data_IF_226076342652
#
_entry.id   IF_226076342652
#
_cell.length_a   1.000
_cell.length_b   1.000
_cell.length_c   1.000
_cell.angle_alpha   90.00
_cell.angle_beta   90.00
_cell.angle_gamma   90.00
#
_symmetry.space_group_name_H-M   'P 1'
#
loop_
_entity.id
_entity.type
_entity.pdbx_description
1 polymer ?
#
# COMPACT_ATOMS: atom_id res chain seq x y z
N UNK A 1 6.09 16.88 -65.57
CA UNK A 1 6.71 15.52 -65.85
C UNK A 1 7.32 14.94 -64.96
N UNK A 2 7.42 13.79 -65.13
CA UNK A 2 5.89 12.92 -64.71
C UNK A 2 6.84 11.74 -64.16
N UNK A 3 5.58 11.04 -63.08
CA UNK A 3 5.26 9.22 -63.79
C UNK A 3 6.52 8.76 -62.58
N UNK A 4 6.41 7.46 -61.94
CA UNK A 4 5.18 6.84 -61.73
C UNK A 4 5.73 5.07 -60.94
N UNK A 5 4.73 4.36 -59.99
CA UNK A 5 4.14 3.01 -60.13
C UNK A 5 4.32 2.50 -59.44
N UNK A 6 3.11 2.41 -58.07
CA UNK A 6 2.08 1.12 -58.18
C UNK A 6 2.02 -0.27 -58.11
N UNK A 7 2.15 -0.96 -56.85
CA UNK A 7 0.82 -1.80 -56.76
C UNK A 7 0.21 -2.20 -55.42
N UNK A 8 -1.16 -1.88 -55.01
CA UNK A 8 -2.48 -2.31 -55.97
C UNK A 8 -2.75 -3.57 -55.42
N UNK A 9 -3.28 -3.95 -54.23
CA UNK A 9 -4.55 -4.52 -54.48
C UNK A 9 -5.34 -4.39 -53.11
N UNK A 10 -6.46 -3.44 -53.28
CA UNK A 10 -7.71 -3.88 -53.41
C UNK A 10 -8.15 -5.27 -52.98
N UNK A 11 -9.11 -5.26 -52.03
CA UNK A 11 -10.67 -4.57 -51.71
C UNK A 11 -11.16 -4.77 -50.36
N UNK A 12 -12.03 -4.09 -49.11
CA UNK A 12 -12.84 -3.47 -49.78
C UNK A 12 -14.22 -3.12 -48.76
N UNK A 13 -14.51 -2.64 -47.85
CA UNK A 13 -16.31 -1.84 -47.78
C UNK A 13 -16.83 -3.14 -46.75
N UNK A 14 -17.79 -2.45 -46.06
CA UNK A 14 -18.24 -1.31 -45.46
C UNK A 14 -19.27 -1.48 -44.20
N UNK A 15 -19.07 0.18 -43.47
CA UNK A 15 -19.97 0.47 -42.49
C UNK A 15 -21.22 0.46 -42.57
N UNK A 16 -22.59 0.14 -41.83
CA UNK A 16 -23.56 0.92 -41.73
C UNK A 16 -24.69 0.16 -40.97
N UNK A 17 -24.84 0.69 -39.99
CA UNK A 17 -26.34 0.95 -39.39
C UNK A 17 -27.03 0.07 -38.70
N UNK A 18 -27.56 0.12 -37.26
CA UNK A 18 -29.08 0.49 -36.63
C UNK A 18 -30.02 -0.66 -36.67
N UNK A 19 -30.55 -1.47 -35.66
CA UNK A 19 -31.48 -0.97 -34.54
C UNK A 19 -32.29 -2.55 -34.36
N UNK A 20 -32.75 -1.77 -32.84
CA UNK A 20 -33.69 -2.83 -32.28
C UNK A 20 -34.74 -3.52 -33.30
N UNK A 21 -35.64 -4.68 -32.93
CA UNK A 21 -36.76 -5.30 -32.21
C UNK A 21 -36.54 -6.40 -31.81
N UNK A 22 -37.01 -7.48 -30.77
CA UNK A 22 -37.87 -8.35 -30.23
C UNK A 22 -37.92 -9.15 -31.17
N UNK A 23 -38.14 -10.54 -31.02
CA UNK A 23 -39.12 -11.38 -31.13
C UNK A 23 -38.92 -12.93 -30.52
N UNK A 24 -39.98 -13.61 -29.79
CA UNK A 24 -40.01 -14.92 -28.85
C UNK A 24 -40.04 -15.89 -30.38
N UNK A 25 -39.77 -17.32 -29.69
CA UNK A 25 -40.50 -18.84 -30.22
C UNK A 25 -39.71 -19.58 -29.60
N UNK A 26 -40.42 -20.32 -28.21
CA UNK A 26 -41.08 -21.73 -28.03
C UNK A 26 -40.88 -22.43 -28.75
N UNK A 27 -40.25 -23.82 -27.74
CA UNK A 27 -40.32 -25.26 -28.28
C UNK A 27 -40.15 -25.56 -26.60
N UNK A 28 -40.93 -26.33 -25.66
CA UNK A 28 -41.59 -27.44 -25.34
C UNK A 28 -41.47 -28.85 -25.58
N UNK A 29 -41.43 -29.48 -23.94
CA UNK A 29 -40.88 -30.59 -23.44
C UNK A 29 -41.46 -31.83 -24.08
N UNK A 30 -40.34 -33.25 -23.77
CA UNK A 30 -41.62 -33.64 -22.76
C UNK A 30 -40.87 -34.52 -21.66
N UNK A 31 -41.47 -35.03 -20.76
CA UNK A 31 -41.92 -35.33 -19.08
C UNK A 31 -41.04 -37.10 -19.01
N UNK A 32 -40.21 -37.10 -18.18
CA UNK A 32 -39.80 -38.41 -17.07
C UNK A 32 -40.03 -39.70 -17.42
N UNK A 33 -39.53 -40.78 -16.67
CA UNK A 33 -39.56 -41.23 -15.82
C UNK A 33 -38.60 -41.32 -14.34
N UNK A 34 -39.34 -40.88 -12.97
CA UNK A 34 -38.07 -41.28 -11.88
C UNK A 34 -38.32 -42.77 -11.63
N UNK A 35 -36.54 -42.85 -11.38
CA UNK A 35 -36.85 -44.14 -10.71
C UNK A 35 -35.76 -44.37 -9.03
N UNK A 36 -36.82 -44.26 -8.06
CA UNK A 36 -36.34 -44.10 -6.58
C UNK A 36 -35.01 -45.47 -6.90
N UNK A 37 -33.87 -45.04 -5.79
CA UNK A 37 -32.85 -45.30 -5.36
C UNK A 37 -32.93 -45.24 -4.06
N UNK A 38 -33.37 -45.64 -2.58
CA UNK A 38 -33.27 -45.57 -1.32
C UNK A 38 -32.09 -46.25 -0.96
N UNK A 39 -32.20 -45.61 0.65
CA UNK A 39 -30.75 -46.68 1.33
C UNK A 39 -29.21 -46.47 0.68
N UNK A 40 -28.68 -45.22 1.10
CA UNK A 40 -27.54 -45.50 2.48
C UNK A 40 -27.32 -43.54 2.82
N UNK A 41 -27.55 -43.94 4.09
CA UNK A 41 -26.99 -42.39 5.15
C UNK A 41 -25.53 -43.05 5.39
N UNK A 42 -25.02 -41.96 4.46
CA UNK A 42 -23.51 -41.41 5.41
C UNK A 42 -23.52 -39.76 6.06
N UNK A 43 -23.76 -39.89 6.90
CA UNK A 43 -23.95 -38.62 7.97
C UNK A 43 -22.49 -38.38 7.73
N UNK A 44 -21.88 -37.63 6.42
CA UNK A 44 -20.82 -36.85 6.44
C UNK A 44 -20.67 -35.47 7.28
N UNK A 45 -20.57 -35.92 8.71
CA UNK A 45 -20.37 -35.04 9.71
C UNK A 45 -19.65 -33.82 9.00
N UNK A 46 -19.99 -32.57 8.86
CA UNK A 46 -19.31 -31.58 8.53
C UNK A 46 -18.00 -31.22 9.09
N UNK A 47 -16.66 -31.69 8.35
CA UNK A 47 -15.14 -30.62 8.68
C UNK A 47 -15.76 -29.41 8.63
N UNK A 48 -16.07 -29.30 9.59
CA UNK A 48 -15.86 -27.23 9.88
C UNK A 48 -14.18 -26.83 9.26
N UNK A 49 -14.02 -26.37 8.38
CA UNK A 49 -13.02 -25.99 7.92
C UNK A 49 -13.12 -24.70 8.99
N UNK A 50 -11.93 -24.79 10.03
CA UNK A 50 -11.53 -24.27 10.83
C UNK A 50 -11.68 -22.31 10.72
N UNK A 51 -12.29 -21.91 11.35
CA UNK A 51 -13.06 -20.63 10.78
C UNK A 51 -11.84 -19.60 11.91
N UNK A 52 -10.87 -19.63 11.64
CA UNK A 52 -9.56 -19.02 12.58
C UNK A 52 -10.18 -18.02 12.15
N UNK A 53 -10.46 -16.73 13.31
CA UNK A 53 -10.39 -15.53 12.83
C UNK A 53 -9.26 -15.02 12.05
N UNK A 54 -8.98 -13.89 11.27
CA UNK A 54 -8.02 -12.91 10.82
C UNK A 54 -7.00 -13.19 11.72
N UNK A 55 -7.09 -12.70 12.91
CA UNK A 55 -6.62 -12.04 14.16
C UNK A 55 -5.93 -13.26 14.77
N UNK A 56 -6.07 -14.86 15.30
CA UNK A 56 -5.95 -16.00 15.22
C UNK A 56 -4.54 -16.11 14.07
N UNK A 57 -5.13 -16.07 13.01
CA UNK A 57 -3.90 -16.01 12.06
C UNK A 57 -2.69 -15.63 12.15
N UNK A 58 -3.03 -14.17 12.55
CA UNK A 58 -2.17 -13.18 12.95
C UNK A 58 -1.35 -13.42 13.84
N UNK A 59 -1.64 -13.89 14.80
CA UNK A 59 -0.63 -14.41 16.19
C UNK A 59 0.20 -15.41 16.34
N UNK A 60 -0.60 -15.93 15.00
CA UNK A 60 0.38 -17.27 14.94
C UNK A 60 1.94 -16.97 14.60
N UNK A 61 2.24 -15.89 13.55
CA UNK A 61 3.47 -15.77 12.97
C UNK A 61 3.51 -13.86 13.23
N UNK A 62 3.06 -12.94 13.79
CA UNK A 62 3.62 -12.06 14.12
C UNK A 62 2.90 -11.74 15.47
N UNK A 63 3.84 -11.14 16.30
CA UNK A 63 3.51 -10.35 17.75
C UNK A 63 3.79 -8.76 17.40
N UNK A 64 2.67 -7.90 16.79
CA UNK A 64 3.12 -6.58 16.77
C UNK A 64 3.39 -5.48 18.04
N UNK A 65 4.09 -4.53 18.43
CA UNK A 65 3.97 -4.10 19.63
C UNK A 65 3.97 -2.62 19.54
N UNK A 66 2.18 -2.93 19.91
CA UNK A 66 1.17 -1.47 20.20
C UNK A 66 1.66 -0.31 20.69
N UNK A 67 2.57 -0.91 21.83
CA UNK A 67 2.75 0.01 22.80
C UNK A 67 4.21 0.72 22.58
N UNK A 68 5.17 -0.07 21.33
CA UNK A 68 6.19 0.59 20.84
C UNK A 68 6.60 2.08 20.55
N UNK A 69 5.66 2.66 20.46
CA UNK A 69 5.20 4.45 20.30
C UNK A 69 5.24 5.31 21.28
N UNK A 70 4.92 4.87 22.32
CA UNK A 70 4.63 5.02 23.68
C UNK A 70 6.44 4.95 24.25
N UNK A 71 6.90 4.00 24.07
CA UNK A 71 8.09 4.24 24.44
C UNK A 71 9.12 4.29 23.82
N UNK A 72 9.20 4.30 22.49
CA UNK A 72 10.38 4.63 21.81
C UNK A 72 9.91 5.82 20.67
N UNK A 73 8.89 6.59 20.65
CA UNK A 73 8.24 7.67 20.12
C UNK A 73 8.34 7.32 18.43
N UNK A 74 8.79 6.19 17.96
CA UNK A 74 8.64 5.29 16.47
C UNK A 74 7.55 4.26 16.90
N UNK A 75 7.06 3.99 15.78
CA UNK A 75 5.83 2.91 15.60
C UNK A 75 6.75 2.10 14.96
N UNK A 76 5.97 0.25 15.39
CA UNK A 76 7.19 -1.25 14.65
C UNK A 76 6.81 -0.56 13.04
N UNK A 77 8.29 -1.06 12.35
CA UNK A 77 8.34 -1.65 11.19
C UNK A 77 8.48 -2.79 10.73
N UNK A 78 7.60 -3.32 9.50
CA UNK A 78 7.26 -4.39 8.83
C UNK A 78 8.59 -4.83 8.61
N UNK A 79 9.41 -6.37 9.20
CA UNK A 79 10.75 -6.28 8.37
C UNK A 79 9.46 -7.52 7.02
N UNK A 80 9.79 -6.95 5.75
CA UNK A 80 9.41 -7.67 4.45
C UNK A 80 9.87 -8.91 4.29
N UNK A 81 11.31 -9.05 4.09
CA UNK A 81 11.68 -10.12 3.71
C UNK A 81 12.02 -10.98 4.11
N UNK A 82 11.46 -12.26 3.59
CA UNK A 82 11.25 -13.86 4.19
C UNK A 82 9.95 -13.72 4.89
N UNK A 83 9.00 -12.75 4.66
CA UNK A 83 7.54 -12.75 5.10
C UNK A 83 6.94 -13.44 3.27
N UNK A 84 5.41 -14.27 3.53
CA UNK A 84 4.84 -14.10 2.61
C UNK A 84 4.48 -13.08 1.84
N UNK A 85 3.65 -12.52 1.04
CA UNK A 85 2.81 -11.74 0.47
C UNK A 85 1.47 -12.08 1.49
N UNK A 86 0.79 -12.92 1.58
CA UNK A 86 -0.25 -13.03 2.31
C UNK A 86 -0.09 -12.71 3.66
N UNK A 87 0.92 -12.57 4.40
CA UNK A 87 1.54 -11.90 5.25
C UNK A 87 1.79 -10.66 5.91
N UNK A 88 2.18 -10.36 4.96
CA UNK A 88 2.65 -8.91 4.59
C UNK A 88 1.42 -7.92 4.27
N UNK A 89 0.40 -8.60 4.16
CA UNK A 89 -1.08 -7.94 4.11
C UNK A 89 -1.63 -8.27 5.34
N UNK A 90 -1.90 -9.00 6.13
CA UNK A 90 -2.65 -9.26 6.76
C UNK A 90 -1.87 -8.61 8.03
N UNK A 91 -0.71 -8.31 7.87
CA UNK A 91 0.02 -7.65 9.20
C UNK A 91 -0.47 -6.38 8.82
N UNK A 92 0.03 -5.56 7.53
CA UNK A 92 -0.68 -4.37 7.50
C UNK A 92 -2.19 -3.90 7.70
N UNK A 93 -2.67 -4.58 7.04
CA UNK A 93 -4.61 -4.27 7.50
C UNK A 93 -4.59 -4.48 9.08
N UNK A 94 -3.95 -5.30 9.81
CA UNK A 94 -4.56 -5.32 11.37
C UNK A 94 -3.10 -3.84 11.73
N UNK A 95 -2.41 -3.87 11.51
CA UNK A 95 -1.34 -2.54 11.76
C UNK A 95 -2.76 -1.53 11.59
N UNK A 96 -2.84 -1.51 10.16
CA UNK A 96 -3.92 -0.29 9.90
C UNK A 96 -4.97 0.35 10.76
N UNK A 97 -5.71 -1.29 10.98
CA UNK A 97 -7.28 -1.14 12.06
C UNK A 97 -6.39 -0.69 13.24
N UNK A 98 -5.58 -0.59 13.75
CA UNK A 98 -5.19 -0.20 15.20
C UNK A 98 -4.78 1.26 15.17
N UNK A 99 -4.57 2.04 13.56
CA UNK A 99 -4.42 3.04 13.63
C UNK A 99 -5.42 4.06 13.77
N UNK A 100 -6.86 3.27 13.20
CA UNK A 100 -7.97 3.68 12.98
C UNK A 100 -8.90 3.41 14.58
N UNK A 101 -8.42 2.44 15.11
CA UNK A 101 -9.09 3.13 16.74
C UNK A 101 -8.64 3.80 17.48
N UNK A 102 -7.45 4.07 17.47
CA UNK A 102 -6.36 4.75 17.69
C UNK A 102 -7.27 6.55 17.60
N UNK A 103 -6.94 6.51 16.25
CA UNK A 103 -7.73 7.92 15.63
C UNK A 103 -9.36 8.09 16.05
N UNK A 104 -9.94 7.32 16.20
CA UNK A 104 -11.15 7.24 16.73
C UNK A 104 -11.48 7.64 17.73
N UNK A 105 -10.99 6.74 18.22
CA UNK A 105 -10.87 6.94 20.36
C UNK A 105 -9.93 8.31 20.80
N UNK A 106 -9.16 8.71 19.59
CA UNK A 106 -8.65 10.36 19.73
C UNK A 106 -9.36 11.78 19.24
N UNK A 107 -10.30 11.12 18.31
CA UNK A 107 -11.59 11.92 17.69
C UNK A 107 -12.51 12.19 18.74
N UNK A 108 -13.05 11.26 19.83
CA UNK A 108 -14.05 11.65 20.63
C UNK A 108 -12.99 12.36 21.96
N UNK A 109 -12.05 12.24 22.00
CA UNK A 109 -11.49 13.29 23.48
C UNK A 109 -10.55 14.19 23.00
N UNK A 110 -10.87 15.05 21.93
CA UNK A 110 -10.33 16.08 21.38
C UNK A 110 -8.72 15.84 21.54
N UNK A 111 -8.20 14.66 21.45
CA UNK A 111 -6.79 14.51 21.59
C UNK A 111 -5.85 15.19 20.67
N UNK A 112 -4.45 15.51 20.89
CA UNK A 112 -3.51 15.95 19.68
C UNK A 112 -2.84 14.45 19.29
N UNK A 113 -3.15 14.00 18.21
CA UNK A 113 -2.27 13.06 17.64
C UNK A 113 -0.92 13.02 17.38
N UNK A 114 0.28 11.79 17.63
CA UNK A 114 0.95 12.35 17.23
C UNK A 114 1.41 11.81 15.99
N UNK A 115 1.86 12.59 14.81
CA UNK A 115 2.33 12.15 13.91
C UNK A 115 3.27 10.76 13.67
N UNK A 116 3.55 10.48 14.57
CA UNK A 116 4.73 9.36 14.08
C UNK A 116 4.22 8.16 14.77
N UNK A 117 3.29 8.07 15.30
CA UNK A 117 1.96 6.80 16.21
C UNK A 117 1.22 6.55 14.61
N UNK A 118 1.15 6.91 13.63
CA UNK A 118 0.49 7.16 12.53
C UNK A 118 0.97 6.03 11.27
N UNK A 119 2.55 6.22 11.60
CA UNK A 119 3.62 5.51 10.64
C UNK A 119 3.24 4.19 10.68
N UNK A 120 2.88 3.74 8.67
CA UNK A 120 2.76 2.06 8.78
C UNK A 120 3.88 1.77 7.61
N UNK A 121 4.82 0.88 7.78
CA UNK A 121 5.77 0.62 6.84
C UNK A 121 6.40 -0.51 6.71
N UNK A 122 6.63 -1.40 5.52
CA UNK A 122 7.00 -2.60 5.18
C UNK A 122 8.27 -2.36 4.66
N UNK A 123 9.41 -2.99 5.01
CA UNK A 123 10.78 -2.38 4.40
C UNK A 123 11.04 -3.65 3.95
N UNK A 124 12.62 -3.71 2.76
CA UNK A 124 12.43 -4.37 2.05
C UNK A 124 11.81 -5.28 1.20
N UNK A 125 11.06 -4.43 0.83
CA UNK A 125 9.92 -4.97 -0.55
C UNK A 125 10.06 -5.18 -1.63
N UNK A 126 10.62 -6.12 -2.39
CA UNK A 126 10.73 -6.15 -3.58
C UNK A 126 9.58 -5.91 -4.75
N UNK A 127 9.45 -5.60 -5.83
CA UNK A 127 8.01 -5.11 -6.59
C UNK A 127 7.76 -6.36 -7.00
N UNK A 128 8.32 -7.26 -7.27
CA UNK A 128 7.58 -8.91 -7.37
C UNK A 128 6.71 -8.93 -6.23
N UNK A 129 6.74 -8.62 -4.60
CA UNK A 129 6.24 -9.46 -3.61
C UNK A 129 5.46 -8.26 -3.82
N UNK A 130 5.08 -6.87 -3.87
CA UNK A 130 4.40 -5.93 -3.91
C UNK A 130 3.03 -6.28 -4.93
N UNK A 131 3.84 -6.79 -5.89
CA UNK A 131 2.39 -7.40 -7.25
C UNK A 131 1.50 -8.15 -6.95
N UNK A 132 2.55 -9.43 -6.18
CA UNK A 132 1.74 -10.25 -5.25
C UNK A 132 1.06 -10.00 -4.37
N UNK A 133 1.43 -8.96 -3.31
CA UNK A 133 0.46 -8.48 -2.27
C UNK A 133 -0.96 -8.20 -3.11
N UNK A 134 -0.58 -7.12 -4.22
CA UNK A 134 -1.82 -6.54 -5.02
C UNK A 134 -2.99 -7.15 -5.26
N UNK A 135 -2.54 -8.35 -5.84
CA UNK A 135 -3.54 -9.45 -6.85
C UNK A 135 -4.18 -10.14 -5.03
N UNK A 136 -3.50 -10.09 -4.30
CA UNK A 136 -4.52 -10.53 -3.23
C UNK A 136 -5.85 -9.58 -2.87
N UNK A 137 -5.52 -8.60 -3.21
CA UNK A 137 -6.58 -7.14 -3.11
C UNK A 137 -6.34 -6.04 -2.23
N UNK A 138 -7.26 -4.76 -2.32
CA UNK A 138 -7.05 -3.34 -1.36
C UNK A 138 -7.17 -3.87 0.39
N UNK A 139 -6.73 -3.71 0.93
CA UNK A 139 -6.79 -3.38 2.01
C UNK A 139 -7.68 -3.29 2.76
N UNK A 140 -8.30 -3.59 3.55
CA UNK A 140 -9.87 -3.23 4.33
C UNK A 140 -9.80 -1.91 4.92
N UNK A 141 -8.51 -1.95 5.30
CA UNK A 141 -8.37 -0.64 6.52
C UNK A 141 -7.13 0.46 6.37
N UNK A 142 -6.89 -0.15 5.07
CA UNK A 142 -6.02 1.32 5.10
C UNK A 142 -5.58 1.25 3.17
N UNK A 143 -4.88 2.05 2.84
CA UNK A 143 -4.40 2.68 1.56
C UNK A 143 -3.12 1.99 1.45
N UNK A 144 -2.75 1.24 0.42
CA UNK A 144 -1.37 0.82 0.21
C UNK A 144 -0.61 2.04 -1.25
N UNK A 145 1.02 2.19 -0.76
CA UNK A 145 1.16 2.95 -1.50
C UNK A 145 3.15 2.52 -1.43
N UNK A 146 2.88 1.86 -3.14
CA UNK A 146 5.06 1.53 -2.65
C UNK A 146 5.85 2.42 -3.43
N UNK A 147 6.84 2.32 -2.57
CA UNK A 147 8.47 3.34 -3.40
C UNK A 147 9.34 2.32 -3.41
N UNK A 148 9.35 2.31 -5.23
CA UNK A 148 10.48 1.67 -4.90
C UNK A 148 11.69 1.40 -5.24
N UNK A 149 12.03 2.92 -5.16
CA UNK A 149 13.42 3.37 -4.39
C UNK A 149 14.18 2.84 -3.44
N UNK A 150 13.05 2.93 -2.36
CA UNK A 150 13.36 3.05 -0.99
C UNK A 150 13.16 1.04 -0.82
N UNK A 151 12.76 0.95 -1.24
CA UNK A 151 11.81 -0.70 -1.12
C UNK A 151 10.85 -0.71 -0.17
N UNK A 152 10.18 0.27 -0.04
CA UNK A 152 9.31 0.29 1.09
C UNK A 152 8.04 0.43 0.57
N UNK A 153 6.72 -0.45 1.29
CA UNK A 153 5.45 -0.98 1.38
C UNK A 153 4.81 0.54 2.30
N UNK A 154 4.39 1.40 2.07
CA UNK A 154 3.70 2.56 3.34
C UNK A 154 2.32 2.25 3.61
N UNK A 155 1.48 1.85 4.37
CA UNK A 155 0.35 2.00 4.67
C UNK A 155 -0.23 2.96 5.13
N UNK A 156 -1.35 3.80 4.43
CA UNK A 156 -2.01 4.93 5.36
C UNK A 156 -3.52 4.51 5.71
N UNK A 157 -3.76 4.35 7.24
CA UNK A 157 -5.29 4.52 7.50
C UNK A 157 -6.26 5.04 6.99
N UNK A 158 -7.11 4.50 7.29
CA UNK A 158 -9.02 4.90 6.51
C UNK A 158 -9.18 6.16 7.45
N UNK A 159 -8.95 6.37 8.60
CA UNK A 159 -9.20 7.44 9.68
C UNK A 159 -8.37 8.74 9.42
N UNK A 160 -7.55 8.51 8.71
CA UNK A 160 -6.79 9.86 8.27
C UNK A 160 -7.14 10.55 7.17
N UNK A 161 -8.19 10.01 6.53
CA UNK A 161 -9.15 10.57 5.09
C UNK A 161 -10.22 10.91 5.54
N UNK A 162 -10.57 12.25 4.96
CA UNK A 162 -11.74 12.42 4.95
C UNK A 162 -12.43 11.99 4.23
N UNK A 163 -14.14 12.37 4.08
CA UNK A 163 -14.94 11.61 3.97
C UNK A 163 -14.64 11.63 2.53
N UNK A 164 -13.99 12.30 1.23
CA UNK A 164 -13.88 12.69 0.20
C UNK A 164 -12.18 12.58 -0.10
N UNK A 165 -11.34 11.78 0.60
CA UNK A 165 -10.37 10.96 0.57
C UNK A 165 -9.26 12.12 0.86
N UNK A 166 -9.00 13.16 1.19
CA UNK A 166 -8.14 14.24 1.49
C UNK A 166 -7.49 13.83 3.07
N UNK A 167 -6.44 14.56 3.50
CA UNK A 167 -6.01 14.84 4.57
C UNK A 167 -7.14 15.05 5.82
N UNK A 168 -7.29 14.34 6.80
CA UNK A 168 -8.23 15.10 7.52
C UNK A 168 -8.20 16.54 8.14
N UNK A 169 -8.79 17.21 7.87
CA UNK A 169 -8.13 18.86 8.61
C UNK A 169 -8.51 18.58 10.02
N UNK A 170 -9.30 18.33 10.73
CA UNK A 170 -9.75 18.23 11.96
C UNK A 170 -8.72 17.65 13.28
N UNK A 171 -8.19 16.75 12.17
CA UNK A 171 -6.69 15.93 13.17
C UNK A 171 -5.58 17.57 13.66
N UNK A 172 -5.54 17.90 14.63
CA UNK A 172 -4.46 18.43 15.26
C UNK A 172 -2.96 17.74 15.42
N UNK A 173 -2.20 17.61 14.19
CA UNK A 173 -0.80 17.16 14.62
C UNK A 173 0.21 18.31 15.03
N UNK A 174 0.70 17.47 16.22
CA UNK A 174 2.46 18.28 17.13
C UNK A 174 3.04 17.55 15.70
N UNK A 175 3.18 18.94 14.97
CA UNK A 175 4.97 19.16 14.32
C UNK A 175 6.24 20.01 15.12
N UNK A 176 6.87 20.26 16.61
CA UNK A 176 7.10 20.76 16.83
C UNK A 176 8.80 20.51 16.40
N UNK A 177 9.35 19.88 15.91
CA UNK A 177 10.26 19.09 15.77
C UNK A 177 10.97 19.72 14.48
N UNK A 178 12.49 19.67 14.93
CA UNK A 178 13.28 20.70 13.63
C UNK A 178 13.65 19.64 12.45
N UNK A 179 13.76 20.13 11.79
CA UNK A 179 14.17 19.16 9.95
C UNK A 179 14.96 18.27 10.38
N UNK A 180 14.97 17.35 9.40
CA UNK A 180 16.15 16.73 9.31
C UNK A 180 16.91 16.74 7.68
N UNK A 181 17.79 16.57 7.28
CA UNK A 181 18.97 16.61 6.51
C UNK A 181 18.81 15.19 6.49
N UNK A 182 18.50 14.13 4.57
CA UNK A 182 19.52 13.23 4.75
C UNK A 182 20.19 12.98 3.60
N UNK A 183 21.29 13.07 3.99
CA UNK A 183 22.45 13.29 2.84
C UNK A 183 23.13 12.00 2.23
N UNK A 184 23.32 11.68 1.28
CA UNK A 184 24.16 10.41 0.18
C UNK A 184 25.43 10.89 -0.60
N UNK A 185 26.25 10.05 -0.50
CA UNK A 185 28.03 10.38 -1.09
C UNK A 185 27.30 10.22 -2.40
N UNK A 186 26.95 9.07 -2.55
CA UNK A 186 26.97 8.49 -4.01
C UNK A 186 25.47 7.46 -4.43
N UNK A 187 25.48 7.62 -5.72
CA UNK A 187 23.91 6.85 -6.42
C UNK A 187 23.73 5.80 -5.81
N UNK A 188 25.23 4.86 -5.38
CA UNK A 188 24.66 3.45 -4.79
C UNK A 188 23.84 3.45 -3.29
N UNK A 189 24.08 4.58 -2.51
CA UNK A 189 23.75 5.11 -1.36
C UNK A 189 21.93 5.08 -1.45
N UNK A 190 21.66 5.53 -2.72
CA UNK A 190 20.05 6.26 -3.01
C UNK A 190 18.94 5.46 -2.50
N UNK A 191 18.98 4.09 -2.27
CA UNK A 191 17.56 3.17 -1.58
C UNK A 191 17.85 3.37 -0.21
N UNK A 192 19.17 3.78 0.44
CA UNK A 192 19.46 3.74 2.02
C UNK A 192 19.05 5.02 2.26
N UNK A 193 18.95 6.27 1.36
CA UNK A 193 18.86 7.05 1.66
C UNK A 193 17.22 7.62 1.88
N UNK A 194 16.84 6.93 0.58
CA UNK A 194 15.39 7.01 0.31
C UNK A 194 14.42 6.18 1.38
N UNK A 195 15.27 5.04 2.04
CA UNK A 195 14.39 4.54 2.90
C UNK A 195 14.59 5.08 4.28
N UNK A 196 15.52 5.58 4.82
CA UNK A 196 16.02 6.76 5.51
C UNK A 196 14.49 8.00 5.55
N UNK A 197 14.64 8.84 4.84
CA UNK A 197 14.18 9.82 4.22
C UNK A 197 12.28 9.30 4.27
N UNK A 198 11.86 8.84 3.85
CA UNK A 198 10.41 8.18 4.00
C UNK A 198 10.01 7.86 4.98
N UNK A 199 11.01 6.73 5.99
CA UNK A 199 10.58 6.27 7.10
C UNK A 199 10.25 8.14 8.18
N UNK A 200 10.99 8.70 8.49
CA UNK A 200 11.12 9.84 8.74
C UNK A 200 9.87 10.75 8.43
N UNK A 201 9.71 10.82 6.67
CA UNK A 201 8.55 11.75 6.74
C UNK A 201 7.16 11.54 6.44
N UNK A 202 7.37 9.70 6.70
CA UNK A 202 5.41 9.07 7.30
C UNK A 202 5.76 9.75 8.79
N UNK A 203 6.49 9.49 9.84
CA UNK A 203 6.87 9.86 10.45
C UNK A 203 6.22 11.31 10.91
N UNK A 204 6.03 12.30 10.23
CA UNK A 204 5.68 13.43 9.96
C UNK A 204 6.75 15.13 10.51
N UNK A 205 7.89 13.68 10.20
CA UNK A 205 9.22 14.89 10.40
C UNK A 205 9.39 15.38 8.90
N UNK A 206 9.60 16.50 9.05
CA UNK A 206 10.30 17.46 7.81
C UNK A 206 11.52 17.03 7.39
N UNK A 207 11.58 16.10 6.35
CA UNK A 207 13.32 16.01 5.40
C UNK A 207 13.58 16.27 4.38
N UNK A 208 14.60 17.19 4.04
CA UNK A 208 15.18 17.24 3.11
C UNK A 208 16.43 16.26 2.77
N UNK A 209 16.35 16.25 1.44
CA UNK A 209 16.78 15.46 0.75
C UNK A 209 18.33 15.96 -0.10
N UNK A 210 19.31 15.42 0.17
CA UNK A 210 20.66 15.93 -0.70
C UNK A 210 21.39 14.49 -0.89
N UNK A 211 21.67 14.47 -2.15
CA UNK A 211 21.90 13.14 -3.02
C UNK A 211 22.87 13.80 -3.78
N UNK A 212 24.10 12.71 -3.65
CA UNK A 212 25.45 12.80 -4.70
C UNK A 212 25.97 13.78 -4.14
N UNK A 213 26.09 14.08 -3.11
CA UNK A 213 27.09 15.33 -2.16
C UNK A 213 28.64 14.40 -1.87
N UNK A 214 28.91 13.25 -2.47
CA UNK A 214 30.28 12.43 -2.20
C UNK A 214 31.70 13.75 -2.70
N UNK A 215 32.51 13.00 -1.88
CA UNK A 215 34.04 14.00 -2.03
C UNK A 215 34.66 14.04 -3.19
N UNK A 216 34.62 12.77 -4.03
CA UNK A 216 34.73 13.22 -5.45
C UNK A 216 35.14 14.40 -6.21
N UNK A 217 33.62 15.26 -5.67
CA UNK A 217 33.83 16.32 -6.27
C UNK A 217 33.45 17.19 -5.10
N UNK A 218 34.60 18.05 -4.53
CA UNK A 218 34.54 18.94 -3.09
C UNK A 218 33.13 19.97 -3.94
N UNK A 219 32.73 20.64 -5.03
CA UNK A 219 32.12 21.38 -5.48
C UNK A 219 30.27 20.77 -5.04
N UNK A 220 30.80 19.69 -4.77
CA UNK A 220 28.76 18.64 -4.89
C UNK A 220 28.50 19.25 -3.08
N UNK A 221 29.44 18.61 -2.28
CA UNK A 221 29.34 19.37 -0.79
C UNK A 221 29.00 20.43 -0.47
N UNK A 222 29.89 21.63 -1.25
CA UNK A 222 29.92 23.31 -1.22
C UNK A 222 28.80 23.66 -1.05
N UNK A 223 28.10 23.10 -2.39
CA UNK A 223 26.54 23.31 -2.57
C UNK A 223 25.96 23.28 -2.15
N UNK A 224 25.66 21.75 -1.12
CA UNK A 224 24.77 21.57 -0.28
C UNK A 224 25.33 22.30 1.04
N UNK A 225 26.25 22.50 1.28
CA UNK A 225 26.57 23.46 2.78
C UNK A 225 25.51 24.05 2.96
N UNK A 226 24.77 25.30 2.56
CA UNK A 226 23.76 25.93 3.11
C UNK A 226 22.62 25.09 3.61
N UNK A 227 21.87 23.98 3.39
CA UNK A 227 20.88 23.05 3.19
C UNK A 227 21.69 22.67 4.60
N UNK A 228 22.61 22.14 4.85
CA UNK A 228 23.79 21.18 5.61
C UNK A 228 23.43 22.21 7.10
N UNK A 229 23.43 23.17 7.26
CA UNK A 229 23.66 24.21 8.14
C UNK A 229 22.95 25.39 8.21
N UNK A 230 21.20 24.77 7.75
CA UNK A 230 20.18 25.64 8.11
C UNK A 230 19.93 25.48 9.13
N UNK A 231 19.61 26.91 10.06
CA UNK A 231 19.19 26.75 11.56
C UNK A 231 17.61 25.58 12.43
N UNK A 232 17.10 26.01 11.06
CA UNK A 232 16.19 25.19 11.62
C UNK A 232 16.53 23.36 11.41
N UNK A 233 17.95 23.12 10.92
CA UNK A 233 17.67 21.66 10.78
C UNK A 233 18.74 20.87 11.97
N UNK A 234 17.87 19.92 12.42
CA UNK A 234 18.19 19.62 13.94
C UNK A 234 19.14 18.25 14.09
N UNK A 235 19.30 17.98 12.82
CA UNK A 235 19.73 17.03 12.85
C UNK A 235 20.68 16.37 11.13
N UNK A 236 21.55 16.05 10.55
CA UNK A 236 21.89 15.83 9.13
C UNK A 236 22.44 14.23 9.57
#
# INVERSE_FOLDING_TARGET
>A
MPLYRRSLCQLGRECSRRSLIQSRFVARTPLLPFRLCQHRHISCSGTKLNSQSPDEILSAFANLDHSRVKRAGFPEAVFGQGKTPSQIHLILDSMANNVNEMIDAASESDSIVNSASTAIIATRIDKSVYDEVLEIGPLKNGIMQYHETAKILSVRANALNDVNGNERTDLKFSTTQKSVVVACAGTTDLPVAEEAALTLSLSGIQVTRVYDCGVAGLHRILTALPKLRDPSVGCV
#
